data_IF_633832433077
#
_entry.id   IF_633832433077
#
_cell.length_a   1.000
_cell.length_b   1.000
_cell.length_c   1.000
_cell.angle_alpha   90.00
_cell.angle_beta   90.00
_cell.angle_gamma   90.00
#
_symmetry.space_group_name_H-M   'P 1'
#
loop_
_entity.id
_entity.type
_entity.pdbx_description
1 polymer ?
#
# COMPACT_ATOMS: atom_id res chain seq x y z
N UNK A 1 20.38 16.07 10.07
CA UNK A 1 20.14 16.88 9.58
C UNK A 1 20.55 18.35 8.74
N UNK A 2 21.40 18.83 7.90
CA UNK A 2 21.80 19.79 7.64
C UNK A 2 21.29 20.69 6.86
N UNK A 3 20.71 22.16 7.15
CA UNK A 3 20.00 22.70 6.45
C UNK A 3 20.75 22.63 4.31
N UNK A 4 20.62 23.17 3.59
CA UNK A 4 21.13 23.41 2.32
C UNK A 4 21.46 25.04 2.50
N UNK A 5 22.80 25.18 2.25
CA UNK A 5 23.41 26.79 2.37
C UNK A 5 23.37 26.72 0.88
N UNK A 6 23.17 28.28 0.89
CA UNK A 6 23.94 29.10 -0.47
C UNK A 6 22.37 29.10 -1.51
N UNK A 7 21.58 28.89 -1.31
CA UNK A 7 20.22 28.71 -1.92
C UNK A 7 19.48 30.45 -2.33
N UNK A 8 19.30 30.42 -3.49
CA UNK A 8 18.42 31.67 -3.22
C UNK A 8 16.59 31.56 -2.94
N UNK A 9 16.22 32.46 -2.56
CA UNK A 9 14.98 32.23 -2.03
C UNK A 9 13.78 31.30 -2.28
N UNK A 10 13.24 30.07 -1.58
CA UNK A 10 12.66 29.49 -2.67
C UNK A 10 11.10 29.11 -2.66
N UNK A 11 10.80 29.28 -3.37
CA UNK A 11 8.79 29.30 -3.48
C UNK A 11 8.61 27.98 -4.35
N UNK A 12 6.97 28.26 -4.87
CA UNK A 12 6.41 27.58 -5.99
C UNK A 12 6.78 27.77 -7.34
N UNK A 13 7.65 28.95 -7.88
CA UNK A 13 8.04 29.44 -8.60
C UNK A 13 9.58 28.44 -9.34
N UNK A 14 10.21 28.39 -8.24
CA UNK A 14 11.80 27.99 -8.09
C UNK A 14 11.79 26.60 -7.31
N UNK A 15 11.07 25.99 -6.65
CA UNK A 15 11.28 24.90 -6.23
C UNK A 15 11.64 23.43 -6.44
N UNK A 16 11.70 23.10 -7.55
CA UNK A 16 12.56 22.00 -8.14
C UNK A 16 13.65 22.57 -8.97
N UNK A 17 14.31 23.53 -8.26
CA UNK A 17 15.76 23.95 -8.88
C UNK A 17 16.08 22.64 -7.61
N UNK A 18 15.98 22.26 -6.56
CA UNK A 18 16.46 21.27 -5.34
C UNK A 18 16.66 20.14 -5.85
N UNK A 19 16.17 19.28 -7.21
CA UNK A 19 15.78 18.90 -7.82
C UNK A 19 17.61 18.16 -8.14
N UNK A 20 18.45 19.15 -8.27
CA UNK A 20 19.87 18.97 -8.67
C UNK A 20 20.63 18.50 -8.17
N UNK A 21 20.08 18.19 -6.40
CA UNK A 21 20.43 17.89 -5.35
C UNK A 21 20.41 16.42 -5.10
N UNK A 22 19.22 16.14 -5.01
CA UNK A 22 18.53 14.95 -4.82
C UNK A 22 19.96 13.64 -5.17
N UNK A 23 20.86 13.59 -5.85
CA UNK A 23 21.95 12.34 -5.73
C UNK A 23 22.98 12.45 -4.39
N UNK A 24 22.67 13.35 -3.97
CA UNK A 24 23.31 13.54 -2.59
C UNK A 24 22.95 13.19 -1.41
N UNK A 25 21.50 12.69 -1.86
CA UNK A 25 20.30 11.93 -0.77
C UNK A 25 19.48 12.89 -1.13
N UNK A 26 17.88 12.61 0.04
CA UNK A 26 16.59 12.95 0.15
C UNK A 26 16.84 14.51 0.80
N UNK A 27 16.05 14.68 -0.11
CA UNK A 27 15.84 16.50 0.41
C UNK A 27 14.55 16.60 0.54
N UNK A 28 14.06 17.30 1.76
CA UNK A 28 12.85 17.64 2.59
C UNK A 28 12.53 18.77 2.91
N UNK A 29 11.56 19.70 2.83
CA UNK A 29 10.78 20.83 3.14
C UNK A 29 10.97 20.71 4.63
N UNK A 30 12.04 20.60 5.70
CA UNK A 30 11.62 20.51 6.89
C UNK A 30 11.14 21.57 7.38
N UNK A 31 10.52 20.88 8.75
CA UNK A 31 10.09 22.30 9.82
C UNK A 31 11.32 23.25 9.80
N UNK A 32 11.57 24.37 10.48
CA UNK A 32 12.25 24.92 11.13
C UNK A 32 11.85 24.60 13.13
N UNK A 33 10.33 24.32 13.36
CA UNK A 33 9.73 24.43 14.37
C UNK A 33 10.39 22.96 15.19
N UNK A 34 10.08 22.55 16.62
CA UNK A 34 9.64 21.03 17.46
C UNK A 34 8.65 21.08 16.65
N UNK A 35 7.99 20.11 15.84
CA UNK A 35 6.72 19.76 15.70
C UNK A 35 5.93 18.60 16.38
N UNK A 36 6.42 18.65 17.92
CA UNK A 36 6.00 17.48 19.04
C UNK A 36 5.80 18.73 20.01
N UNK A 37 5.60 20.37 19.75
CA UNK A 37 5.43 20.89 20.48
C UNK A 37 3.61 21.82 19.59
N UNK A 38 3.85 21.17 18.71
CA UNK A 38 2.72 21.36 18.01
C UNK A 38 2.66 22.56 17.17
N UNK A 39 3.01 23.54 16.39
CA UNK A 39 3.15 25.00 16.10
C UNK A 39 1.92 24.94 16.08
N UNK A 40 1.17 26.36 15.95
CA UNK A 40 0.06 26.82 15.20
C UNK A 40 0.08 26.35 13.77
N UNK A 41 0.92 26.45 12.73
CA UNK A 41 0.68 26.29 11.60
C UNK A 41 1.03 24.77 11.19
N UNK A 42 1.21 23.98 12.26
CA UNK A 42 1.05 22.47 11.88
C UNK A 42 -0.52 21.84 12.11
N UNK A 43 -1.70 22.93 12.42
CA UNK A 43 -3.26 22.98 12.21
C UNK A 43 -3.78 23.36 11.30
N UNK A 44 -3.30 24.25 10.57
CA UNK A 44 -3.66 25.10 9.15
C UNK A 44 -4.58 25.60 9.41
N UNK A 45 -5.24 26.40 8.46
CA UNK A 45 -6.63 27.63 8.61
C UNK A 45 -7.77 26.59 9.03
N UNK A 46 -8.77 26.89 9.90
CA UNK A 46 -9.92 26.82 9.89
C UNK A 46 -10.85 27.66 9.13
N UNK A 47 -11.68 26.66 8.17
CA UNK A 47 -12.73 27.27 6.78
C UNK A 47 -13.59 28.14 7.78
N UNK A 48 -14.07 29.21 7.00
CA UNK A 48 -14.97 29.60 7.48
C UNK A 48 -16.21 29.26 7.43
N UNK A 49 -18.03 30.29 7.72
CA UNK A 49 -19.23 29.04 7.72
C UNK A 49 -19.47 29.20 6.50
N UNK A 50 -18.62 29.68 5.58
CA UNK A 50 -19.14 29.22 3.71
C UNK A 50 -17.72 28.12 2.98
N UNK A 51 -17.35 27.94 4.12
CA UNK A 51 -15.94 26.47 4.18
C UNK A 51 -14.60 27.26 3.46
N UNK A 52 -14.50 28.63 3.30
CA UNK A 52 -13.59 29.44 3.10
C UNK A 52 -12.39 29.56 3.90
N UNK A 53 -11.08 29.64 3.00
CA UNK A 53 -10.08 29.25 3.71
C UNK A 53 -9.68 31.18 3.27
N UNK A 54 -9.60 32.13 4.49
CA UNK A 54 -9.26 33.61 4.06
C UNK A 54 -7.57 33.77 3.59
N UNK A 55 -6.83 33.34 4.29
CA UNK A 55 -5.08 33.57 4.48
C UNK A 55 -4.08 32.16 3.84
N UNK A 56 -5.07 31.60 3.50
CA UNK A 56 -4.00 29.90 2.82
C UNK A 56 -4.73 29.82 1.70
N UNK A 57 -3.95 29.04 1.01
CA UNK A 57 -4.43 28.14 -0.58
C UNK A 57 -4.46 26.74 -0.10
N UNK A 58 -4.71 25.97 -0.04
CA UNK A 58 -4.68 24.51 0.32
C UNK A 58 -5.21 23.77 -0.51
N UNK A 59 -5.44 24.01 -1.90
CA UNK A 59 -5.87 23.40 -3.19
C UNK A 59 -4.97 23.77 -4.65
N UNK A 60 -5.12 22.74 -5.21
CA UNK A 60 -4.63 22.92 -6.81
C UNK A 60 -5.64 22.25 -7.41
N UNK A 61 -6.31 22.66 -8.46
CA UNK A 61 -6.97 22.36 -9.17
C UNK A 61 -5.90 21.68 -11.11
N UNK A 62 -5.69 20.74 -11.27
CA UNK A 62 -5.21 20.18 -12.35
C UNK A 62 -6.13 19.76 -13.59
N UNK A 63 -6.32 20.59 -14.86
CA UNK A 63 -6.48 19.73 -15.83
C UNK A 63 -6.01 19.34 -16.73
N UNK A 64 -5.93 18.06 -16.77
CA UNK A 64 -5.48 16.80 -17.84
C UNK A 64 -6.15 16.55 -19.15
N UNK A 65 -6.27 16.81 -20.12
CA UNK A 65 -7.05 16.33 -20.98
C UNK A 65 -6.29 15.29 -22.13
N UNK A 66 -7.18 14.78 -22.44
CA UNK A 66 -6.49 13.20 -22.96
C UNK A 66 -6.27 13.07 -24.60
N UNK A 67 -4.77 12.91 -24.63
CA UNK A 67 -4.56 12.82 -26.11
C UNK A 67 -5.78 12.35 -27.22
N UNK A 68 -5.56 10.98 -26.57
CA UNK A 68 -6.25 10.19 -27.18
C UNK A 68 -8.24 10.44 -27.73
N UNK A 69 -8.92 11.59 -26.85
CA UNK A 69 -10.02 11.30 -26.73
C UNK A 69 -10.21 12.63 -26.10
N UNK A 70 -10.72 13.82 -27.56
CA UNK A 70 -10.22 15.52 -26.91
C UNK A 70 -11.65 15.86 -26.32
N UNK A 71 -12.78 14.46 -25.84
CA UNK A 71 -14.15 15.06 -25.27
C UNK A 71 -14.06 14.74 -23.98
N UNK A 72 -12.58 14.09 -23.14
CA UNK A 72 -12.44 13.35 -22.06
C UNK A 72 -11.48 14.38 -21.68
N UNK A 73 -11.52 14.97 -20.57
CA UNK A 73 -11.04 15.62 -19.60
C UNK A 73 -10.43 15.47 -18.18
N UNK A 74 -9.24 14.87 -17.52
CA UNK A 74 -9.40 14.53 -15.89
C UNK A 74 -8.78 15.75 -15.05
N UNK A 75 -10.38 16.01 -14.30
CA UNK A 75 -9.87 17.57 -13.56
C UNK A 75 -9.23 17.02 -11.78
N UNK A 76 -8.14 17.07 -12.22
CA UNK A 76 -7.67 16.64 -10.90
C UNK A 76 -7.71 18.06 -9.24
N UNK A 77 -8.29 17.57 -7.81
CA UNK A 77 -8.22 18.30 -6.75
C UNK A 77 -7.74 18.21 -5.91
N UNK A 78 -6.15 18.42 -5.94
CA UNK A 78 -5.52 18.28 -4.94
C UNK A 78 -5.63 18.98 -3.87
N UNK A 79 -5.41 18.57 -2.47
CA UNK A 79 -5.47 19.02 -1.25
C UNK A 79 -4.08 18.77 -0.82
N UNK A 80 -3.63 19.76 0.25
CA UNK A 80 -2.13 19.93 0.85
C UNK A 80 -2.80 20.33 2.44
N UNK A 81 -2.59 19.36 3.36
CA UNK A 81 -2.39 19.34 4.92
C UNK A 81 -1.15 19.85 5.21
N UNK A 82 -0.79 20.34 6.59
CA UNK A 82 0.29 20.92 6.94
C UNK A 82 0.62 19.84 7.80
N UNK A 83 -0.05 18.62 7.98
CA UNK A 83 0.12 17.47 9.06
C UNK A 83 -0.64 16.73 9.02
N UNK A 84 -0.67 15.62 8.37
CA UNK A 84 -1.17 13.77 8.54
C UNK A 84 -0.56 13.87 10.13
N UNK A 85 -1.62 13.42 11.06
CA UNK A 85 -1.26 12.64 11.86
C UNK A 85 -1.56 10.91 12.16
N UNK A 86 -1.84 10.55 11.28
CA UNK A 86 -1.66 8.99 11.10
C UNK A 86 -2.45 8.21 11.90
N UNK A 87 -3.19 6.58 11.93
CA UNK A 87 -3.70 6.34 12.62
C UNK A 87 -3.47 6.02 13.79
N UNK A 88 -4.57 6.31 14.97
CA UNK A 88 -4.34 5.87 16.23
C UNK A 88 -4.13 4.19 16.61
N UNK A 89 -3.96 4.11 17.25
CA UNK A 89 -3.29 2.71 17.99
C UNK A 89 -4.69 1.63 17.99
N UNK A 90 -5.48 2.75 18.54
CA UNK A 90 -6.56 2.35 18.81
C UNK A 90 -7.83 1.77 17.17
N UNK A 91 -7.16 2.37 16.50
CA UNK A 91 -7.88 2.52 14.85
C UNK A 91 -7.41 1.27 14.58
N UNK A 92 -7.08 -0.12 15.04
CA UNK A 92 -6.15 -1.41 14.57
C UNK A 92 -8.13 -2.52 15.45
N UNK A 93 -8.38 -3.02 13.70
CA UNK A 93 -8.78 -3.97 14.60
C UNK A 93 -8.81 -5.26 15.16
N UNK A 94 -9.69 -5.89 15.52
CA UNK A 94 -9.88 -7.12 16.41
C UNK A 94 -9.72 -8.21 15.46
N UNK A 95 -8.70 -9.26 15.58
CA UNK A 95 -7.99 -9.43 17.25
C UNK A 95 -6.69 -8.78 17.44
N UNK A 96 -5.91 -7.73 16.23
CA UNK A 96 -5.01 -7.51 16.27
C UNK A 96 -4.75 -6.07 17.11
N UNK A 97 -5.32 -5.56 17.55
CA UNK A 97 -5.71 -4.52 18.39
C UNK A 97 -5.19 -5.05 20.04
N UNK A 98 -5.36 -6.60 20.15
CA UNK A 98 -4.79 -7.13 21.16
C UNK A 98 -3.08 -7.47 21.25
N UNK A 99 -2.36 -7.56 19.94
CA UNK A 99 -0.82 -7.46 20.13
C UNK A 99 -0.39 -6.06 20.55
N UNK A 100 -1.40 -5.00 20.83
CA UNK A 100 -1.11 -3.45 20.75
C UNK A 100 -1.31 -3.10 22.49
N UNK A 101 -1.90 -4.08 23.41
CA UNK A 101 -2.00 -3.68 24.79
C UNK A 101 -1.02 -3.51 25.80
N UNK A 102 -0.03 -3.51 24.88
CA UNK A 102 1.91 -2.60 25.53
C UNK A 102 1.66 -1.34 25.22
N UNK A 103 0.36 -0.78 24.05
CA UNK A 103 1.16 0.13 23.19
C UNK A 103 0.53 1.49 23.99
N UNK A 104 0.76 2.37 24.31
CA UNK A 104 0.10 3.75 24.72
C UNK A 104 -0.82 3.91 24.52
N UNK A 105 -1.91 4.37 24.72
CA UNK A 105 -3.54 4.53 24.04
C UNK A 105 -3.59 5.70 23.57
N UNK A 106 -4.42 5.95 22.94
CA UNK A 106 -4.23 7.64 22.00
C UNK A 106 -2.99 7.72 21.38
N UNK A 107 -1.96 7.31 20.91
CA UNK A 107 -1.29 7.40 20.06
C UNK A 107 -0.84 7.15 18.92
N UNK A 108 -0.77 8.40 17.99
CA UNK A 108 -0.96 8.16 16.79
C UNK A 108 0.63 7.65 15.93
N UNK A 109 0.45 6.64 14.93
CA UNK A 109 1.91 6.36 14.15
C UNK A 109 1.82 6.58 12.74
N UNK A 110 2.70 6.54 12.02
CA UNK A 110 2.51 7.06 10.95
C UNK A 110 2.83 8.89 10.66
N UNK A 111 2.90 9.43 11.73
CA UNK A 111 2.87 11.14 11.92
C UNK A 111 4.00 11.53 10.72
N UNK A 112 3.48 12.76 9.75
CA UNK A 112 4.14 13.36 9.20
C UNK A 112 3.87 15.01 9.03
N UNK A 113 4.70 15.76 8.65
CA UNK A 113 4.06 17.36 8.60
C UNK A 113 4.60 17.07 6.74
N UNK A 114 2.92 17.89 6.38
CA UNK A 114 2.90 18.15 4.74
C UNK A 114 1.73 16.62 4.52
N UNK A 115 1.00 16.91 3.74
CA UNK A 115 -0.18 15.51 2.81
C UNK A 115 -0.20 15.96 1.64
N UNK A 116 -0.14 15.38 1.00
CA UNK A 116 -1.29 15.34 -0.82
C UNK A 116 -2.31 14.06 -1.03
N UNK A 117 -3.27 15.00 -0.47
CA UNK A 117 -4.48 13.53 -0.94
C UNK A 117 -5.15 14.65 -2.25
N UNK A 118 -6.29 13.59 -2.66
CA UNK A 118 -6.87 13.81 -3.88
C UNK A 118 -8.04 13.17 -4.52
N UNK A 119 -8.68 14.02 -4.97
CA UNK A 119 -10.30 13.57 -6.04
C UNK A 119 -9.77 13.67 -7.23
N UNK A 120 -10.34 12.87 -7.86
CA UNK A 120 -10.33 13.10 -9.81
C UNK A 120 -11.45 12.79 -10.33
N UNK A 121 -11.81 14.00 -10.83
CA UNK A 121 -13.15 13.80 -11.58
C UNK A 121 -12.78 13.83 -13.17
N UNK A 122 -13.88 12.92 -13.74
CA UNK A 122 -13.49 12.39 -15.50
C UNK A 122 -15.13 13.21 -15.76
N UNK A 123 -14.50 14.07 -16.86
CA UNK A 123 -15.50 14.48 -18.13
C UNK A 123 -15.19 14.16 -19.70
N UNK A 124 -16.61 13.91 -19.71
CA UNK A 124 -16.82 13.80 -21.20
C UNK A 124 -17.34 14.52 -22.18
N UNK A 125 -17.30 15.63 -22.98
CA UNK A 125 -17.90 16.42 -23.40
C UNK A 125 -18.36 17.73 -21.67
N UNK A 126 -17.38 17.35 -21.23
CA UNK A 126 -18.27 18.89 -20.38
C UNK A 126 -18.83 18.38 -19.46
N UNK A 127 -19.18 17.07 -19.25
CA UNK A 127 -20.03 16.56 -17.74
C UNK A 127 -19.43 15.45 -17.60
N UNK A 128 -19.75 15.45 -16.10
CA UNK A 128 -18.71 14.24 -15.50
C UNK A 128 -19.34 13.57 -15.32
N UNK A 129 -18.73 12.14 -15.70
CA UNK A 129 -18.38 10.46 -15.88
C UNK A 129 -18.43 9.81 -14.58
N UNK A 130 -17.78 10.50 -13.57
CA UNK A 130 -17.20 9.77 -12.21
C UNK A 130 -16.12 10.12 -12.12
N UNK A 131 -15.62 9.92 -10.63
CA UNK A 131 -14.94 10.03 -9.63
C UNK A 131 -13.98 9.27 -9.53
N UNK A 132 -12.96 9.70 -8.68
CA UNK A 132 -12.21 8.89 -7.75
C UNK A 132 -11.85 9.78 -6.41
N UNK A 133 -11.40 8.32 -5.66
CA UNK A 133 -11.51 9.25 -4.00
C UNK A 133 -10.28 8.39 -3.68
N UNK A 134 -8.80 9.24 -3.30
CA UNK A 134 -7.86 8.61 -3.03
C UNK A 134 -7.89 8.20 -1.39
N UNK A 135 -7.10 7.11 -1.22
CA UNK A 135 -7.26 6.68 0.37
C UNK A 135 -5.88 5.99 0.44
N UNK A 136 -4.89 6.87 1.16
CA UNK A 136 -3.77 6.13 1.39
C UNK A 136 -2.85 6.45 0.31
N UNK A 137 -2.17 4.85 -0.24
CA UNK A 137 -1.79 4.53 -1.38
C UNK A 137 -2.52 4.22 -2.19
N UNK A 138 -3.75 3.95 -2.33
CA UNK A 138 -4.89 3.22 -3.13
C UNK A 138 -6.20 4.43 -3.40
N UNK A 139 -7.50 3.83 -3.44
CA UNK A 139 -8.43 4.70 -3.44
C UNK A 139 -9.86 3.83 -3.86
N UNK A 140 -10.94 4.29 -3.94
CA UNK A 140 -11.96 4.26 -4.54
C UNK A 140 -12.54 5.24 -5.77
N UNK A 141 -12.86 4.60 -6.77
CA UNK A 141 -13.64 4.85 -7.95
C UNK A 141 -15.51 4.85 -8.02
N UNK A 142 -16.19 5.78 -8.19
CA UNK A 142 -17.51 5.64 -8.69
C UNK A 142 -17.94 6.20 -9.90
N UNK A 143 -18.91 5.90 -10.53
CA UNK A 143 -19.57 6.22 -11.51
C UNK A 143 -20.06 7.56 -11.33
N UNK A 144 -20.61 8.56 -11.92
CA UNK A 144 -20.64 9.81 -11.20
C UNK A 144 -22.75 9.76 -10.68
N UNK A 145 -23.33 8.96 -11.56
CA UNK A 145 -24.22 8.52 -11.42
C UNK A 145 -25.17 7.39 -10.12
N UNK A 146 -23.76 6.94 -9.48
CA UNK A 146 -23.51 5.64 -8.35
C UNK A 146 -24.23 6.64 -7.42
N UNK A 147 -25.53 5.72 -6.52
CA UNK A 147 -26.01 6.26 -5.27
C UNK A 147 -25.39 6.34 -4.31
N UNK A 148 -24.02 5.78 -3.92
CA UNK A 148 -23.40 5.96 -3.00
C UNK A 148 -22.80 7.68 -2.54
N UNK A 149 -22.92 8.19 -3.96
CA UNK A 149 -22.37 9.89 -4.26
C UNK A 149 -22.94 11.07 -3.77
N UNK A 150 -22.68 11.37 -2.42
CA UNK A 150 -24.23 12.63 -2.27
C UNK A 150 -23.22 13.56 -3.25
N UNK A 151 -24.00 14.75 -3.49
CA UNK A 151 -23.63 15.89 -4.41
C UNK A 151 -24.54 17.42 -3.63
N UNK A 152 -24.06 18.16 -3.63
CA UNK A 152 -24.55 19.67 -3.71
C UNK A 152 -24.29 20.28 -4.64
N UNK A 153 -25.19 20.79 -5.18
CA UNK A 153 -25.06 21.76 -6.20
C UNK A 153 -24.21 21.09 -7.45
N UNK A 154 -24.67 19.76 -7.86
CA UNK A 154 -23.66 19.09 -8.46
C UNK A 154 -21.98 19.00 -8.18
N UNK A 155 -21.95 19.04 -6.80
CA UNK A 155 -20.85 19.29 -6.40
C UNK A 155 -20.65 17.93 -5.46
N UNK A 156 -19.81 16.98 -5.61
CA UNK A 156 -19.68 15.76 -4.91
C UNK A 156 -19.01 16.10 -3.66
N UNK A 157 -19.95 15.78 -2.37
CA UNK A 157 -19.66 15.85 -0.76
C UNK A 157 -18.11 14.90 -0.44
N UNK A 158 -17.42 15.11 0.29
CA UNK A 158 -16.08 14.38 -0.07
C UNK A 158 -16.00 14.13 1.98
N UNK A 159 -15.73 13.24 2.53
CA UNK A 159 -15.74 13.67 3.74
C UNK A 159 -13.86 12.58 3.73
N UNK A 160 -13.06 13.53 4.84
CA UNK A 160 -11.43 13.20 5.16
C UNK A 160 -11.37 12.46 6.28
N UNK A 161 -10.68 11.51 6.16
CA UNK A 161 -10.82 10.64 7.62
C UNK A 161 -9.83 11.57 8.62
N UNK A 162 -10.29 11.37 9.77
CA UNK A 162 -9.46 12.09 11.32
C UNK A 162 -8.01 11.54 11.18
N UNK A 163 -7.00 12.67 10.93
CA UNK A 163 -5.44 12.01 11.32
C UNK A 163 -5.08 11.96 9.84
N UNK A 164 -5.16 10.74 9.15
CA UNK A 164 -5.13 10.27 7.38
C UNK A 164 -5.33 11.07 6.51
N UNK A 165 -6.60 11.92 6.59
CA UNK A 165 -6.81 12.85 5.62
C UNK A 165 -7.21 11.75 4.52
N UNK A 166 -7.48 10.07 4.47
CA UNK A 166 -8.13 9.58 3.74
C UNK A 166 -9.42 9.93 3.14
N UNK A 167 -9.84 9.87 1.83
CA UNK A 167 -11.16 10.68 1.30
C UNK A 167 -12.17 9.21 0.63
N UNK A 168 -13.71 9.99 1.31
CA UNK A 168 -14.90 8.84 1.39
C UNK A 168 -15.66 9.48 0.92
N UNK A 169 -16.97 8.50 0.09
CA UNK A 169 -17.76 8.78 -0.38
C UNK A 169 -18.66 9.10 0.64
N UNK A 170 -19.05 8.16 1.74
CA UNK A 170 -19.83 8.35 2.92
C UNK A 170 -19.04 8.67 3.99
N UNK A 171 -19.72 8.82 5.27
CA UNK A 171 -19.57 9.20 6.48
C UNK A 171 -19.28 8.19 7.14
N UNK A 172 -18.56 7.83 8.32
CA UNK A 172 -18.43 6.34 9.44
C UNK A 172 -17.17 6.16 8.92
N UNK A 173 -17.39 4.88 9.65
CA UNK A 173 -16.07 4.05 9.63
C UNK A 173 -15.85 3.23 8.70
N UNK A 174 -14.33 3.17 7.66
CA UNK A 174 -13.52 2.87 6.48
C UNK A 174 -12.46 1.69 6.95
N UNK A 175 -12.58 0.48 6.91
CA UNK A 175 -11.55 -0.07 6.39
C UNK A 175 -10.96 -0.42 5.17
N UNK A 176 -9.75 -0.21 6.05
CA UNK A 176 -8.21 0.02 5.22
C UNK A 176 -6.90 -1.14 5.62
N UNK A 177 -6.15 -1.31 4.60
CA UNK A 177 -5.42 -1.98 4.68
C UNK A 177 -5.67 -3.47 5.34
N UNK A 178 -6.85 -3.63 5.21
CA UNK A 178 -7.40 -5.11 5.89
C UNK A 178 -7.46 -5.12 7.46
N UNK A 179 -6.85 -4.28 8.39
CA UNK A 179 -6.58 -4.21 9.48
C UNK A 179 -6.83 -3.25 10.38
N UNK A 180 -7.04 -2.08 9.27
CA UNK A 180 -7.51 -0.43 9.70
C UNK A 180 -8.63 0.33 9.92
N UNK A 181 -9.41 1.17 10.92
CA UNK A 181 -10.33 1.84 10.12
C UNK A 181 -9.92 3.00 10.45
N UNK A 182 -10.52 4.17 9.16
CA UNK A 182 -10.47 5.29 9.10
C UNK A 182 -11.83 5.68 9.90
N UNK A 183 -12.00 7.30 10.15
CA UNK A 183 -13.26 7.66 10.90
C UNK A 183 -13.43 8.96 10.12
N UNK A 184 -14.47 9.25 9.45
CA UNK A 184 -14.76 10.50 9.11
C UNK A 184 -16.12 11.01 9.37
N UNK A 185 -16.30 12.38 9.69
CA UNK A 185 -17.92 12.57 9.35
C UNK A 185 -17.85 13.93 8.46
N UNK A 186 -18.79 14.42 8.76
CA UNK A 186 -19.53 15.79 7.96
C UNK A 186 -18.58 16.76 8.40
N UNK A 187 -17.86 16.83 9.74
CA UNK A 187 -17.19 18.10 10.36
C UNK A 187 -17.68 19.38 9.82
N UNK A 188 -16.64 20.33 9.60
CA UNK A 188 -16.78 22.10 9.79
C UNK A 188 -16.16 21.81 7.64
N UNK A 189 -17.62 22.65 7.20
CA UNK A 189 -17.56 22.53 5.70
C UNK A 189 -16.37 23.20 4.95
N UNK A 190 -15.75 22.62 4.23
CA UNK A 190 -14.46 22.87 3.60
C UNK A 190 -14.74 23.64 2.07
N UNK A 191 -14.71 24.35 1.41
CA UNK A 191 -14.87 24.60 0.20
C UNK A 191 -12.80 24.70 -0.51
N UNK A 192 -12.87 23.64 -1.04
CA UNK A 192 -11.22 23.89 -1.40
C UNK A 192 -10.86 24.42 -2.90
N UNK A 193 -12.19 24.95 -3.82
CA UNK A 193 -12.11 25.56 -4.91
C UNK A 193 -11.93 26.75 -4.79
N UNK A 194 -12.60 27.65 -3.99
CA UNK A 194 -12.45 28.54 -3.35
C UNK A 194 -11.12 29.72 -3.33
N UNK A 195 -9.95 29.10 -2.68
CA UNK A 195 -8.62 29.39 -3.13
C UNK A 195 -7.82 29.08 -3.98
N UNK A 196 -8.22 27.76 -4.85
CA UNK A 196 -7.32 27.49 -5.61
C UNK A 196 -6.43 27.63 -6.74
N UNK A 197 -5.42 27.14 -6.61
CA UNK A 197 -5.00 27.56 -8.03
C UNK A 197 -5.08 26.68 -9.31
N UNK A 198 -5.27 27.39 -10.30
CA UNK A 198 -5.83 26.39 -11.34
C UNK A 198 -4.53 26.32 -12.45
N UNK A 199 -4.90 25.22 -13.17
CA UNK A 199 -3.49 24.40 -14.06
C UNK A 199 -3.90 23.81 -15.13
N UNK A 200 -3.19 23.98 -16.13
CA UNK A 200 -3.37 22.72 -17.14
C UNK A 200 -2.05 22.19 -17.43
N UNK A 201 -2.08 20.29 -17.65
CA UNK A 201 -0.97 20.24 -18.08
C UNK A 201 -1.28 19.04 -18.95
N UNK A 202 -0.32 19.79 -19.71
CA UNK A 202 -0.04 18.61 -21.05
C UNK A 202 0.60 17.44 -20.99
N UNK A 203 -0.04 16.30 -21.22
CA UNK A 203 0.27 14.91 -21.15
C UNK A 203 1.51 14.53 -21.96
N UNK A 204 1.48 15.15 -23.12
CA UNK A 204 2.95 15.20 -24.34
C UNK A 204 3.51 15.64 -23.49
N UNK A 205 4.08 17.02 -23.31
CA UNK A 205 4.93 17.99 -23.26
C UNK A 205 5.38 17.61 -21.52
N UNK A 206 4.91 16.93 -20.47
CA UNK A 206 4.55 17.18 -19.24
C UNK A 206 4.80 18.41 -18.80
N UNK A 207 4.35 19.59 -19.34
CA UNK A 207 4.30 21.02 -19.10
C UNK A 207 3.17 21.70 -18.46
N UNK A 208 3.52 21.59 -17.36
CA UNK A 208 2.35 22.68 -16.67
C UNK A 208 2.12 24.26 -16.53
N UNK A 209 0.94 24.70 -17.37
CA UNK A 209 0.66 26.55 -17.66
C UNK A 209 -0.65 26.56 -16.41
N UNK A 210 -0.13 27.77 -15.84
CA UNK A 210 -1.72 28.01 -14.67
C UNK A 210 -2.44 28.85 -15.60
N UNK A 211 -3.50 28.61 -15.12
CA UNK A 211 -4.77 28.98 -15.62
C UNK A 211 -5.16 30.46 -14.21
N UNK A 212 -5.16 32.03 -15.19
CA UNK A 212 -5.91 32.92 -13.69
C UNK A 212 -7.12 32.68 -14.04
N UNK A 213 -7.13 33.21 -13.03
CA UNK A 213 -9.21 33.75 -12.26
C UNK A 213 -9.13 34.95 -13.06
N UNK A 214 -10.26 35.58 -13.97
CA UNK A 214 -10.35 36.80 -13.86
C UNK A 214 -10.12 37.91 -12.73
N UNK A 215 -9.29 38.95 -12.51
CA UNK A 215 -9.44 39.92 -11.52
C UNK A 215 -8.71 39.14 -10.38
N UNK A 216 -8.00 38.14 -10.25
CA UNK A 216 -6.78 37.26 -9.27
C UNK A 216 -4.94 38.36 -9.70
N UNK A 217 -5.03 39.45 -8.96
CA UNK A 217 -3.87 39.32 -9.12
C UNK A 217 -2.35 38.47 -9.38
N UNK A 218 -1.74 38.54 -10.81
CA UNK A 218 -1.56 36.87 -10.94
C UNK A 218 0.05 37.33 -10.40
N UNK A 219 0.26 36.41 -9.39
CA UNK A 219 1.81 36.40 -8.71
C UNK A 219 2.88 35.44 -9.32
N UNK A 220 3.66 35.36 -9.89
CA UNK A 220 3.84 33.97 -10.42
C UNK A 220 3.08 33.36 -11.03
N UNK A 221 3.46 32.20 -11.66
CA UNK A 221 3.32 30.83 -12.19
C UNK A 221 3.03 29.96 -11.77
N UNK A 222 3.52 29.43 -10.22
CA UNK A 222 3.88 28.65 -9.53
C UNK A 222 3.43 27.25 -9.99
N UNK A 223 4.62 26.89 -10.52
CA UNK A 223 4.29 25.66 -11.64
C UNK A 223 5.20 24.31 -10.77
N UNK A 224 5.95 25.48 -10.08
CA UNK A 224 7.43 24.36 -9.52
C UNK A 224 6.88 22.86 -8.93
N UNK A 225 6.17 23.41 -7.98
CA UNK A 225 5.84 22.24 -6.88
C UNK A 225 5.26 21.08 -7.18
N UNK A 226 5.02 20.94 -8.30
CA UNK A 226 4.46 20.10 -9.29
C UNK A 226 5.52 18.70 -9.55
N UNK A 227 6.82 19.69 -10.31
CA UNK A 227 7.93 18.86 -10.73
C UNK A 227 9.26 18.86 -9.53
N UNK A 228 8.90 19.17 -8.37
CA UNK A 228 9.31 18.90 -7.16
C UNK A 228 9.51 17.47 -6.95
N UNK A 229 10.46 16.78 -6.41
CA UNK A 229 10.72 15.41 -6.50
C UNK A 229 11.37 15.05 -4.80
N UNK A 230 11.30 15.82 -4.11
CA UNK A 230 11.75 15.97 -2.65
C UNK A 230 10.73 15.17 -1.91
N UNK A 231 10.81 15.73 -1.02
CA UNK A 231 9.61 15.22 0.61
C UNK A 231 9.08 16.87 0.87
N UNK A 232 7.84 16.63 0.71
CA UNK A 232 6.78 17.63 1.54
C UNK A 232 6.67 17.21 3.05
N UNK A 233 7.83 18.17 3.62
CA UNK A 233 7.83 17.79 4.90
C UNK A 233 8.85 17.69 5.62
N UNK A 234 8.99 17.28 6.94
CA UNK A 234 10.21 16.22 7.61
C UNK A 234 10.45 15.05 7.06
N UNK A 235 12.26 14.83 7.42
CA UNK A 235 12.44 13.28 7.10
C UNK A 235 12.10 12.57 8.55
N UNK A 236 11.83 11.23 8.21
CA UNK A 236 11.50 10.30 9.19
C UNK A 236 12.57 10.48 10.34
N UNK A 237 12.52 10.64 11.85
CA UNK A 237 13.49 10.38 12.55
C UNK A 237 14.33 9.07 12.71
N UNK A 238 15.42 9.45 12.86
CA UNK A 238 16.08 7.73 13.42
C UNK A 238 15.20 6.74 14.18
N UNK A 239 15.90 5.77 13.97
CA UNK A 239 15.41 4.59 15.34
C UNK A 239 15.55 4.91 16.66
N UNK A 240 17.07 5.03 16.65
CA UNK A 240 17.38 5.45 18.56
C UNK A 240 17.17 7.01 19.18
N UNK A 241 16.24 7.59 17.96
CA UNK A 241 15.99 9.05 18.10
C UNK A 241 14.77 9.05 19.52
N UNK A 242 14.82 9.74 20.67
CA UNK A 242 14.23 9.66 21.80
C UNK A 242 12.61 9.98 21.54
N UNK A 243 12.32 10.63 20.39
CA UNK A 243 10.74 10.81 19.76
C UNK A 243 10.58 9.64 19.07
N UNK A 244 11.32 8.86 18.64
CA UNK A 244 10.76 7.57 17.54
C UNK A 244 10.34 7.04 18.31
N UNK A 245 9.27 5.79 17.88
CA UNK A 245 8.67 4.80 18.54
C UNK A 245 8.59 4.02 17.21
N UNK A 246 8.64 2.34 17.56
CA UNK A 246 8.40 1.59 16.82
C UNK A 246 6.99 0.48 17.08
N UNK A 247 6.35 0.56 16.59
CA UNK A 247 5.54 -0.80 16.72
C UNK A 247 6.21 -2.30 16.96
N UNK A 248 6.55 -2.84 17.66
CA UNK A 248 7.35 -3.57 17.98
C UNK A 248 7.27 -5.23 16.72
N UNK A 249 5.78 -5.30 16.75
CA UNK A 249 4.97 -6.68 15.65
C UNK A 249 4.87 -6.35 14.14
N UNK A 250 4.39 -4.59 13.98
CA UNK A 250 4.05 -4.15 12.58
C UNK A 250 5.45 -3.41 12.37
N UNK A 251 6.04 -3.34 12.61
CA UNK A 251 7.39 -2.12 12.44
C UNK A 251 7.45 -0.50 12.06
N UNK A 252 5.74 -0.21 12.54
CA UNK A 252 5.17 1.10 12.54
C UNK A 252 5.81 2.17 12.96
N UNK A 253 6.09 3.32 11.85
CA UNK A 253 7.41 4.04 12.81
C UNK A 253 6.44 4.94 13.55
N UNK A 254 6.25 5.89 14.93
CA UNK A 254 5.95 7.12 14.93
C UNK A 254 5.55 8.33 14.04
N UNK A 255 6.95 8.83 13.60
CA UNK A 255 7.20 9.70 12.60
C UNK A 255 7.99 9.37 11.87
N UNK A 256 6.82 9.72 10.25
CA UNK A 256 8.13 9.20 9.25
C UNK A 256 7.97 10.43 8.07
N UNK A 257 8.46 10.04 7.25
CA UNK A 257 9.06 10.80 5.72
C UNK A 257 7.71 11.47 5.37
N UNK A 258 7.81 13.17 5.64
CA UNK A 258 6.62 13.43 4.59
C UNK A 258 6.43 13.02 2.92
N UNK A 259 5.59 13.07 2.10
CA UNK A 259 5.27 12.40 0.96
C UNK A 259 6.05 13.31 0.08
N UNK A 260 6.04 12.38 -1.09
CA UNK A 260 6.74 12.84 -2.47
C UNK A 260 5.30 14.01 -3.01
N UNK A 261 5.62 14.54 -3.73
CA UNK A 261 4.85 15.66 -4.50
C UNK A 261 3.37 14.88 -5.69
N UNK A 262 2.34 15.95 -6.01
CA UNK A 262 1.52 15.45 -6.90
C UNK A 262 1.84 14.67 -8.51
N UNK A 263 2.80 14.96 -8.67
CA UNK A 263 3.13 14.30 -9.97
C UNK A 263 3.36 12.46 -9.53
N UNK A 264 3.74 11.94 -8.78
CA UNK A 264 3.88 10.89 -8.45
C UNK A 264 2.59 9.88 -8.12
N UNK A 265 1.36 10.65 -8.08
CA UNK A 265 -0.26 10.57 -8.25
C UNK A 265 -0.88 9.77 -9.41
N UNK A 266 0.01 9.85 -10.21
CA UNK A 266 -0.12 9.17 -11.78
C UNK A 266 -1.59 10.35 -12.53
N UNK A 267 -1.16 11.51 -12.96
CA UNK A 267 -1.98 12.29 -13.44
C UNK A 267 -2.80 11.58 -14.97
N UNK A 268 -1.58 11.22 -15.21
CA UNK A 268 -2.20 10.52 -16.97
C UNK A 268 -2.94 9.41 -16.84
N UNK A 269 -4.19 8.94 -16.84
CA UNK A 269 -5.04 7.75 -16.18
C UNK A 269 -5.56 7.59 -17.50
N UNK A 270 -5.76 6.03 -17.75
CA UNK A 270 -6.91 5.02 -18.92
C UNK A 270 -7.79 5.00 -17.94
N UNK A 271 -8.00 4.79 -16.46
CA UNK A 271 -9.83 4.47 -15.94
C UNK A 271 -9.46 5.74 -14.82
N UNK A 272 -10.68 5.64 -14.08
CA UNK A 272 -10.63 6.48 -12.71
C UNK A 272 -9.44 6.44 -11.83
N UNK A 273 -9.00 4.71 -11.71
CA UNK A 273 -8.51 4.44 -10.85
C UNK A 273 -7.00 4.24 -11.54
N UNK A 274 -5.61 4.49 -10.38
CA UNK A 274 -4.17 4.24 -11.11
C UNK A 274 -4.29 3.54 -12.01
N UNK A 275 -3.39 3.21 -12.83
CA UNK A 275 -3.19 2.13 -13.84
C UNK A 275 -1.86 1.29 -12.80
N UNK A 276 -1.33 1.57 -12.36
CA UNK A 276 -0.27 0.60 -11.66
C UNK A 276 -1.47 0.39 -10.04
N UNK A 277 -1.90 -0.73 -9.26
CA UNK A 277 -1.96 -0.97 -8.37
C UNK A 277 -0.70 -0.96 -7.46
N UNK A 278 -1.01 -0.58 -5.95
CA UNK A 278 -0.14 -0.79 -4.68
C UNK A 278 0.07 -2.35 -4.37
N UNK A 279 1.66 -2.45 -4.26
CA UNK A 279 2.16 -4.18 -4.58
C UNK A 279 2.22 -4.16 -2.99
N UNK A 280 1.31 -5.08 -1.99
CA UNK A 280 1.01 -5.31 -0.97
C UNK A 280 2.47 -6.20 -0.94
N UNK A 281 2.81 -5.75 0.47
CA UNK A 281 3.58 -6.68 1.08
C UNK A 281 3.20 -8.07 1.51
N UNK A 282 3.94 -9.25 1.66
CA UNK A 282 3.47 -10.79 2.04
C UNK A 282 3.18 -10.34 3.40
N UNK A 283 3.48 -9.51 4.06
CA UNK A 283 2.93 -9.47 5.50
C UNK A 283 1.69 -8.79 5.75
N UNK A 284 1.14 -7.82 4.79
CA UNK A 284 -0.04 -7.43 4.53
C UNK A 284 -0.96 -8.32 4.12
N UNK A 285 -0.54 -8.74 3.08
CA UNK A 285 -1.21 -9.94 2.79
C UNK A 285 -1.56 -11.25 3.42
N UNK A 286 -0.94 -11.49 3.92
CA UNK A 286 -0.98 -12.78 5.41
C UNK A 286 -1.75 -12.12 6.34
N UNK A 287 -2.06 -10.76 6.97
CA UNK A 287 -2.71 -10.25 7.29
C UNK A 287 -4.42 -10.21 7.01
N UNK A 288 -4.37 -9.78 5.97
CA UNK A 288 -5.87 -9.68 4.90
C UNK A 288 -6.20 -11.47 4.59
N UNK A 289 -5.46 -12.34 4.82
CA UNK A 289 -5.90 -13.58 4.83
C UNK A 289 -6.12 -14.01 6.08
N UNK A 290 -5.74 -13.69 7.36
CA UNK A 290 -6.15 -13.68 8.71
C UNK A 290 -7.36 -13.27 8.93
N UNK A 291 -7.17 -11.64 8.70
CA UNK A 291 -8.84 -10.97 8.98
C UNK A 291 -9.70 -11.49 8.04
N UNK A 292 -9.80 -11.65 6.86
CA UNK A 292 -10.79 -12.63 6.73
C UNK A 292 -11.22 -13.99 6.90
N UNK A 293 -10.65 -14.79 7.51
CA UNK A 293 -10.65 -15.63 8.04
C UNK A 293 -11.41 -15.60 9.26
N UNK A 294 -11.03 -14.93 10.28
CA UNK A 294 -10.70 -14.66 11.83
C UNK A 294 -12.81 -14.62 11.91
N UNK A 295 -13.77 -13.98 11.66
CA UNK A 295 -14.79 -14.20 11.43
C UNK A 295 -15.45 -15.45 11.49
N UNK A 296 -15.28 -16.09 10.49
CA UNK A 296 -15.34 -17.63 9.97
C UNK A 296 -14.89 -18.82 11.15
N UNK A 297 -13.56 -19.01 11.21
CA UNK A 297 -12.77 -19.63 11.67
C UNK A 297 -12.12 -19.22 13.37
N UNK A 298 -11.58 -18.31 13.65
CA UNK A 298 -11.28 -18.14 14.90
C UNK A 298 -11.65 -17.43 15.54
N UNK A 299 -13.18 -16.70 15.87
CA UNK A 299 -14.34 -16.24 16.12
C UNK A 299 -14.84 -17.06 17.80
N UNK A 300 -14.81 -16.85 18.85
CA UNK A 300 -15.34 -18.02 19.94
C UNK A 300 -15.26 -19.37 19.64
N UNK A 301 -15.91 -20.07 20.21
CA UNK A 301 -16.25 -21.29 20.13
C UNK A 301 -15.66 -21.98 18.90
N UNK A 302 -15.70 -21.57 17.68
CA UNK A 302 -14.90 -21.94 16.16
C UNK A 302 -13.39 -21.87 16.62
N UNK A 303 -13.03 -21.50 16.83
CA UNK A 303 -11.60 -21.29 17.11
C UNK A 303 -10.89 -22.61 17.60
N UNK A 304 -11.58 -23.10 18.59
CA UNK A 304 -11.94 -24.30 19.50
C UNK A 304 -11.73 -25.56 18.26
N UNK A 305 -12.63 -25.09 17.47
CA UNK A 305 -13.54 -26.54 16.59
C UNK A 305 -11.97 -26.76 15.32
N UNK A 306 -11.36 -25.38 14.74
CA UNK A 306 -10.53 -24.91 14.22
C UNK A 306 -9.11 -25.75 14.31
N UNK A 307 -8.60 -25.26 15.88
CA UNK A 307 -7.61 -25.99 16.02
C UNK A 307 -7.47 -27.38 16.73
N UNK A 308 -8.51 -28.11 16.89
CA UNK A 308 -9.14 -30.08 16.66
C UNK A 308 -8.83 -30.35 14.85
N UNK A 309 -9.62 -29.69 14.49
CA UNK A 309 -9.27 -29.58 12.76
C UNK A 309 -7.83 -30.16 12.24
N UNK A 310 -7.45 -28.62 12.73
CA UNK A 310 -5.93 -28.31 12.32
C UNK A 310 -5.02 -29.43 12.81
N UNK A 311 -4.83 -29.76 14.26
CA UNK A 311 -4.18 -30.78 14.89
C UNK A 311 -4.34 -32.35 14.42
N UNK A 312 -5.69 -32.38 14.10
CA UNK A 312 -6.33 -34.21 13.24
C UNK A 312 -5.49 -33.82 11.63
N UNK A 313 -5.51 -32.90 11.40
CA UNK A 313 -4.70 -32.60 9.46
C UNK A 313 -3.18 -32.84 9.73
N UNK A 314 -1.90 -31.90 10.59
CA UNK A 314 -1.63 -32.53 11.21
C UNK A 314 -0.85 -33.84 11.77
N UNK A 315 -1.08 -34.38 12.59
CA UNK A 315 -1.52 -35.80 12.83
C UNK A 315 -1.84 -36.61 11.65
N UNK A 316 -2.66 -36.78 10.74
CA UNK A 316 -2.62 -37.77 9.61
C UNK A 316 -1.59 -37.34 8.48
N UNK A 317 -1.52 -36.32 8.06
CA UNK A 317 0.20 -35.84 7.86
C UNK A 317 1.40 -36.64 8.15
N UNK A 318 1.44 -36.41 9.57
CA UNK A 318 2.83 -36.84 10.50
C UNK A 318 2.41 -38.68 10.17
N UNK A 319 1.54 -38.62 10.38
CA UNK A 319 0.87 -40.59 10.53
C UNK A 319 1.07 -40.83 8.67
N UNK A 320 0.84 -40.36 7.51
CA UNK A 320 0.63 -40.39 6.37
C UNK A 320 2.59 -40.64 5.96
N UNK A 321 3.25 -39.61 6.42
CA UNK A 321 4.77 -39.28 6.12
C UNK A 321 5.05 -40.72 6.49
N UNK A 322 4.94 -40.66 8.11
CA UNK A 322 5.95 -42.17 8.84
C UNK A 322 5.09 -43.44 7.67
N UNK A 323 4.31 -43.61 7.45
CA UNK A 323 3.37 -44.75 6.63
C UNK A 323 4.25 -45.12 5.57
N UNK A 324 4.01 -44.01 4.82
CA UNK A 324 5.29 -43.89 3.62
C UNK A 324 6.63 -44.23 3.75
N UNK A 325 7.60 -43.46 4.28
CA UNK A 325 8.84 -43.68 4.91
C UNK A 325 8.62 -44.92 5.47
N UNK A 326 7.77 -45.76 6.17
CA UNK A 326 7.74 -47.23 6.26
C UNK A 326 7.86 -48.27 5.10
N UNK A 327 6.60 -47.88 4.23
CA UNK A 327 6.78 -48.71 2.79
C UNK A 327 7.49 -48.47 1.59
N UNK A 328 8.17 -47.23 1.97
CA UNK A 328 9.68 -47.31 1.51
C UNK A 328 10.67 -47.70 1.52
N UNK A 329 11.06 -47.99 3.09
CA UNK A 329 12.19 -48.93 3.50
C UNK A 329 11.86 -50.10 3.56
N UNK A 330 10.64 -50.99 4.02
CA UNK A 330 9.89 -52.24 3.44
C UNK A 330 10.30 -52.71 2.10
N UNK A 331 10.06 -51.74 1.13
CA UNK A 331 10.75 -52.01 0.01
C UNK A 331 11.87 -51.79 -0.65
N UNK A 332 12.68 -50.77 -0.10
CA UNK A 332 14.23 -50.68 -0.07
C UNK A 332 14.92 -52.15 1.06
N UNK A 333 14.18 -52.53 1.92
CA UNK A 333 14.75 -54.04 2.29
C UNK A 333 14.22 -55.29 2.01
N UNK A 334 13.99 -55.50 0.68
CA UNK A 334 13.81 -56.48 -0.34
C UNK A 334 14.95 -56.94 -1.13
N UNK A 335 16.16 -57.19 -0.23
CA UNK A 335 17.11 -58.34 -0.75
C UNK A 335 18.04 -58.63 0.14
N UNK A 336 18.13 -59.43 0.69
CA UNK A 336 19.45 -59.57 1.89
C UNK A 336 20.01 -61.31 1.28
N UNK A 337 20.51 -61.36 0.36
CA UNK A 337 21.03 -62.67 0.20
C UNK A 337 21.61 -63.47 1.22
N UNK A 338 20.95 -64.60 1.77
CA UNK A 338 21.20 -65.76 2.87
C UNK A 338 22.94 -66.06 2.56
N UNK A 339 23.65 -65.87 3.17
CA UNK A 339 24.62 -66.68 3.47
C UNK A 339 24.36 -67.75 3.98
N UNK A 340 24.68 -68.66 3.00
CA UNK A 340 24.66 -69.98 4.01
C UNK A 340 26.44 -70.37 4.07
N UNK A 341 26.74 -70.51 5.21
CA UNK A 341 27.91 -71.20 5.88
C UNK A 341 28.01 -72.86 5.60
N UNK A 342 28.52 -73.30 4.74
CA UNK A 342 28.58 -74.19 3.80
C UNK A 342 29.44 -75.18 3.05
N UNK A 343 30.63 -74.87 3.40
CA UNK A 343 31.45 -75.30 2.46
C UNK A 343 31.53 -76.41 1.83
N UNK A 344 30.99 -76.93 0.72
CA UNK A 344 31.40 -78.21 0.50
C UNK A 344 32.22 -78.13 -0.83
N UNK A 345 33.67 -78.85 -0.72
CA UNK A 345 34.58 -78.68 -1.64
C UNK A 345 34.41 -79.52 -2.41
N UNK A 346 34.30 -78.99 -3.47
CA UNK A 346 34.28 -80.00 -5.46
C UNK A 346 35.64 -79.00 -5.81
N UNK A 347 37.01 -79.76 -5.47
CA UNK A 347 38.37 -79.44 -6.44
C UNK A 347 37.87 -81.11 -7.91
N UNK A 348 38.33 -80.48 -8.84
CA UNK A 348 38.67 -81.16 -9.89
C UNK A 348 37.69 -81.89 -11.05
N UNK A 349 38.02 -81.99 -11.92
CA UNK A 349 37.83 -82.64 -13.47
C UNK A 349 36.39 -82.19 -13.89
N UNK A 350 36.60 -81.30 -15.21
CA UNK A 350 37.36 -81.67 -16.12
C UNK A 350 36.36 -81.64 -17.44
N UNK A 351 36.97 -80.77 -18.28
CA UNK A 351 36.35 -80.33 -19.56
C UNK A 351 36.66 -81.47 -20.64
N UNK A 352 35.06 -81.99 -21.20
CA UNK A 352 35.22 -83.48 -22.29
C UNK A 352 33.87 -82.88 -22.97
N UNK A 353 34.08 -82.22 -23.44
CA UNK A 353 33.44 -81.96 -25.23
C UNK A 353 33.07 -83.43 -25.86
N UNK A 354 31.85 -84.18 -25.60
CA UNK A 354 31.91 -84.88 -26.28
C UNK A 354 30.67 -84.81 -27.60
N UNK A 355 31.22 -85.08 -28.83
CA UNK A 355 30.47 -84.57 -30.11
C UNK A 355 29.75 -86.10 -30.34
N UNK A 356 28.26 -85.76 -30.57
CA UNK A 356 27.69 -86.58 -31.90
C UNK A 356 26.58 -87.73 -31.18
N UNK A 357 25.35 -87.53 -31.60
CA UNK A 357 24.71 -88.80 -32.09
C UNK A 357 24.02 -89.61 -30.98
N UNK A 358 22.88 -89.38 -30.88
CA UNK A 358 21.70 -90.23 -30.70
C UNK A 358 21.61 -90.87 -32.35
N UNK A 359 22.15 -92.24 -32.12
CA UNK A 359 21.45 -93.51 -32.98
C UNK A 359 21.16 -94.72 -32.06
N UNK A 360 19.55 -94.69 -31.98
CA UNK A 360 19.18 -95.97 -31.91
C UNK A 360 19.73 -96.92 -31.35
N UNK A 361 19.26 -97.93 -30.43
CA UNK A 361 17.98 -98.81 -30.72
C UNK A 361 18.33 -100.20 -30.76
N UNK A 362 18.40 -100.76 -29.50
CA UNK A 362 17.71 -102.44 -29.69
C UNK A 362 19.68 -103.59 -29.59
N UNK A 363 19.81 -104.41 -29.23
CA UNK A 363 19.08 -105.72 -28.57
C UNK A 363 19.85 -106.36 -27.84
N UNK A 364 19.41 -107.27 -26.97
CA UNK A 364 19.96 -108.42 -26.03
C UNK A 364 20.49 -109.17 -27.21
N UNK A 365 22.10 -109.39 -26.24
CA UNK A 365 22.14 -110.79 -26.10
C UNK A 365 23.89 -110.90 -24.88
#
# INVERSE_FOLDING_TARGET
MAPIAGLPEVDLDNLDMLNERLDSGPIALAANDDITKLPTWLFGETPDDLGRLQNATACVVILVESKKDSSMTDAFYFYFYSYDQGPNITQVLHPLDGLLADVEHGRHYGDHVGDWEHNMVRFRDGKPTGIYYSQHEDGAAYKWDDATLSKENERPVVYSAYGSHANYATPGDHVHDSALWDYCDAGRRWDPVSSAYFYRFDPVTSKLTRIFTPGSPGVGNSTSFLYYAGRWGDLQYPDDHPRQQTVPYFGMKRYVSGPTGPLTKQLVRKQLSPGRRVKMSWVQWGVGIFMSMYPTFFRGWRAWLSAIVFIGVVVSLVFGIRYAVKRYRLRTKGYKKVDTDADIPLNSVGYRDDTAAHYADADHA
#
